data_IF_500741136771
#
_entry.id   IF_500741136771
#
_cell.length_a   1.000
_cell.length_b   1.000
_cell.length_c   1.000
_cell.angle_alpha   90.00
_cell.angle_beta   90.00
_cell.angle_gamma   90.00
#
_symmetry.space_group_name_H-M   'P 1'
#
loop_
_entity.id
_entity.type
_entity.pdbx_description
1 polymer ?
#
# COMPACT_ATOMS: atom_id res chain seq x y z
N UNK A 1 -57.40 4.33 5.83
CA UNK A 1 -56.38 4.47 5.81
C UNK A 1 -55.45 4.49 7.06
N UNK A 2 -54.55 2.91 7.00
CA UNK A 2 -53.52 2.38 7.98
C UNK A 2 -52.90 3.47 8.47
N UNK A 3 -52.16 3.38 9.53
CA UNK A 3 -51.12 3.64 10.80
C UNK A 3 -50.73 2.43 11.42
N UNK A 4 -49.83 1.85 11.82
CA UNK A 4 -49.83 0.52 12.18
C UNK A 4 -48.54 1.25 13.23
N UNK A 5 -48.59 1.37 14.78
CA UNK A 5 -47.67 1.21 15.44
C UNK A 5 -46.52 -0.04 15.61
N UNK A 6 -45.17 -0.10 15.18
CA UNK A 6 -43.86 -0.32 15.66
C UNK A 6 -43.16 -0.04 16.66
N UNK A 7 -42.99 0.03 17.45
CA UNK A 7 -41.96 0.29 18.50
C UNK A 7 -40.86 -0.96 18.26
N UNK A 8 -39.95 -0.40 17.72
CA UNK A 8 -38.59 -1.71 17.81
C UNK A 8 -37.67 -1.53 19.15
N UNK A 9 -37.30 -2.38 19.83
CA UNK A 9 -36.65 -2.17 21.20
C UNK A 9 -35.64 -1.20 21.25
N UNK A 10 -35.40 -0.89 22.22
CA UNK A 10 -33.80 -0.52 22.78
C UNK A 10 -32.26 -1.68 22.42
N UNK A 11 -31.62 -0.97 21.89
CA UNK A 11 -30.49 -1.80 21.78
C UNK A 11 -29.73 -2.11 22.67
N UNK A 12 -29.45 -2.60 23.92
CA UNK A 12 -28.84 -3.16 25.21
C UNK A 12 -27.46 -3.66 24.63
N UNK A 13 -26.05 -3.43 24.68
CA UNK A 13 -25.21 -4.43 25.23
C UNK A 13 -23.72 -2.81 25.18
N UNK A 14 -23.07 -3.46 25.99
CA UNK A 14 -21.94 -3.16 26.55
C UNK A 14 -20.71 -2.25 26.86
N UNK A 15 -20.62 -1.70 28.12
CA UNK A 15 -19.18 -1.92 28.62
C UNK A 15 -18.23 -2.60 27.91
N UNK A 16 -17.05 -2.21 27.27
CA UNK A 16 -16.00 -2.89 26.63
C UNK A 16 -14.83 -1.55 27.08
N UNK A 17 -13.92 -1.83 28.27
CA UNK A 17 -12.59 -1.45 28.14
C UNK A 17 -11.98 -0.38 26.91
N UNK A 18 -11.19 0.11 27.53
CA UNK A 18 -10.56 1.27 26.57
C UNK A 18 -9.62 0.24 26.24
N UNK A 19 -9.36 0.22 24.42
CA UNK A 19 -8.68 -0.18 23.55
C UNK A 19 -6.94 -0.13 23.60
N UNK A 20 -6.46 -0.79 24.86
CA UNK A 20 -4.88 -0.54 24.76
C UNK A 20 -4.65 -0.56 23.44
N UNK A 21 -3.94 0.59 22.82
CA UNK A 21 -3.33 0.63 21.76
C UNK A 21 -1.70 -0.06 22.10
N UNK A 22 -1.79 -1.02 21.09
CA UNK A 22 -0.36 -2.49 21.24
C UNK A 22 0.55 -1.34 19.98
N UNK A 23 1.49 -1.10 20.43
CA UNK A 23 2.57 -0.89 19.63
C UNK A 23 2.56 -0.93 18.49
N UNK A 24 2.68 -0.12 17.64
CA UNK A 24 2.51 -0.43 15.81
C UNK A 24 3.87 -0.60 15.45
N UNK A 25 4.23 -1.46 15.33
CA UNK A 25 5.52 -2.03 15.00
C UNK A 25 5.57 -1.70 13.17
N UNK A 26 5.92 -0.48 12.49
CA UNK A 26 6.22 -0.57 11.37
C UNK A 26 7.66 -0.98 10.59
N UNK A 27 7.68 -1.75 10.05
CA UNK A 27 8.85 -1.81 9.18
C UNK A 27 8.52 -1.87 7.56
N UNK A 28 9.43 -0.95 7.11
CA UNK A 28 9.63 -0.36 5.83
C UNK A 28 10.00 -1.69 5.01
N UNK A 29 9.49 -1.91 3.72
CA UNK A 29 9.80 -3.32 2.86
C UNK A 29 9.86 -2.72 1.50
N UNK A 30 10.77 -2.92 1.15
CA UNK A 30 11.15 -1.89 -0.19
C UNK A 30 10.47 -2.97 -1.56
N UNK A 31 9.53 -3.13 -1.92
CA UNK A 31 9.11 -4.06 -3.13
C UNK A 31 9.49 -3.24 -4.17
N UNK A 32 9.78 -4.45 -5.65
CA UNK A 32 10.02 -3.65 -6.66
C UNK A 32 9.07 -4.66 -7.54
N UNK A 33 8.33 -3.66 -8.70
CA UNK A 33 7.59 -4.24 -9.50
C UNK A 33 7.37 -3.35 -10.74
N UNK A 34 6.57 -4.51 -11.62
CA UNK A 34 6.81 -4.06 -13.27
C UNK A 34 5.28 -3.14 -13.24
N UNK A 35 5.25 -1.94 -13.42
CA UNK A 35 3.83 -1.25 -13.87
C UNK A 35 4.19 -0.30 -15.02
N UNK A 36 2.95 -0.04 -15.42
CA UNK A 36 2.79 0.16 -16.92
C UNK A 36 3.17 1.73 -17.42
N UNK A 37 3.16 2.39 -17.85
CA UNK A 37 3.54 4.34 -18.43
C UNK A 37 2.62 4.48 -17.93
N UNK A 38 1.11 4.46 -17.82
CA UNK A 38 0.22 5.31 -17.49
C UNK A 38 -0.23 4.77 -15.45
N UNK A 39 0.43 4.42 -15.27
CA UNK A 39 0.48 4.29 -13.64
C UNK A 39 2.08 4.71 -12.92
N UNK A 40 2.72 5.02 -13.74
CA UNK A 40 4.27 5.56 -13.43
C UNK A 40 3.37 7.10 -12.44
N UNK A 41 3.97 7.57 -11.12
CA UNK A 41 3.65 8.90 -10.48
C UNK A 41 5.42 9.51 -10.26
N UNK A 42 5.19 10.59 -9.54
CA UNK A 42 6.26 11.50 -9.56
C UNK A 42 6.56 10.62 -8.21
N UNK A 43 7.74 10.77 -7.61
CA UNK A 43 8.31 9.63 -6.54
C UNK A 43 8.93 8.76 -6.62
N UNK A 44 8.50 8.03 -7.85
CA UNK A 44 9.29 6.38 -8.26
C UNK A 44 9.84 6.44 -8.01
N UNK A 45 11.19 5.47 -8.05
CA UNK A 45 12.41 5.33 -8.51
C UNK A 45 12.26 4.43 -9.71
N UNK A 46 12.49 4.24 -11.21
CA UNK A 46 12.88 3.30 -12.09
C UNK A 46 13.81 2.68 -12.05
N UNK A 47 14.06 1.32 -11.67
CA UNK A 47 15.31 0.51 -11.92
C UNK A 47 15.45 -0.12 -13.46
N UNK A 48 14.67 0.15 -13.98
CA UNK A 48 14.67 -0.73 -15.60
C UNK A 48 14.14 -0.11 -16.31
N UNK A 49 13.98 -0.53 -17.88
CA UNK A 49 12.71 -0.13 -18.68
C UNK A 49 12.49 -1.59 -19.37
N UNK A 50 11.57 -1.79 -20.07
CA UNK A 50 11.27 -2.47 -21.11
C UNK A 50 12.31 -2.39 -22.41
N UNK A 51 13.01 -1.32 -22.87
CA UNK A 51 13.57 -1.12 -23.34
C UNK A 51 15.07 -1.12 -23.38
N UNK A 52 15.93 -1.41 -24.05
CA UNK A 52 17.42 -1.23 -24.22
C UNK A 52 17.93 0.27 -23.56
N UNK A 53 18.35 0.82 -22.86
CA UNK A 53 18.54 2.23 -22.28
C UNK A 53 19.59 3.28 -23.44
N UNK A 54 20.30 2.39 -24.68
CA UNK A 54 20.50 3.32 -25.19
C UNK A 54 19.59 3.89 -26.70
N UNK A 55 18.32 3.51 -26.76
CA UNK A 55 17.33 4.09 -27.68
C UNK A 55 16.16 4.94 -26.50
N UNK A 56 17.11 4.99 -25.45
CA UNK A 56 16.13 5.98 -24.53
C UNK A 56 16.81 7.73 -24.53
N UNK A 57 16.06 8.52 -23.89
CA UNK A 57 16.69 10.06 -23.59
C UNK A 57 17.45 9.99 -22.45
N UNK A 58 17.92 8.87 -21.34
CA UNK A 58 18.27 8.64 -20.06
C UNK A 58 19.94 8.70 -20.01
N UNK A 59 20.49 9.30 -20.06
CA UNK A 59 22.45 9.11 -19.89
C UNK A 59 22.63 7.77 -19.08
N UNK A 60 21.86 7.40 -17.34
CA UNK A 60 22.20 6.53 -16.68
C UNK A 60 20.62 5.69 -16.82
N UNK A 61 21.40 4.65 -15.80
CA UNK A 61 20.04 3.71 -15.16
C UNK A 61 19.97 4.55 -13.46
N UNK A 62 18.55 3.63 -13.36
CA UNK A 62 17.78 4.23 -11.74
C UNK A 62 18.00 5.95 -11.72
N UNK A 63 17.04 6.12 -11.68
CA UNK A 63 16.66 7.61 -11.63
C UNK A 63 15.34 7.62 -10.32
N UNK A 64 15.12 8.34 -9.85
CA UNK A 64 13.84 9.28 -9.26
C UNK A 64 13.04 9.81 -10.01
N UNK A 65 11.61 9.69 -10.60
CA UNK A 65 10.76 10.42 -11.37
C UNK A 65 10.57 11.85 -10.22
N UNK A 66 11.41 12.71 -9.88
CA UNK A 66 11.38 13.89 -9.26
C UNK A 66 10.17 15.27 -9.60
N UNK A 67 10.42 15.50 -11.55
CA UNK A 67 9.52 16.24 -12.14
C UNK A 67 8.76 15.58 -13.10
N UNK A 68 7.53 16.27 -13.87
CA UNK A 68 6.64 15.86 -14.29
C UNK A 68 7.42 15.72 -16.06
N UNK A 69 8.15 16.25 -16.44
CA UNK A 69 9.31 16.31 -17.66
C UNK A 69 9.69 15.15 -17.48
N UNK A 70 10.29 14.12 -16.66
CA UNK A 70 11.09 13.50 -16.41
C UNK A 70 9.66 12.52 -16.88
N UNK A 71 8.58 12.30 -16.20
CA UNK A 71 7.63 11.30 -16.29
C UNK A 71 6.76 10.93 -17.28
N UNK A 72 7.30 12.61 -17.73
CA UNK A 72 6.57 12.10 -19.18
C UNK A 72 7.47 11.29 -20.18
N UNK A 73 9.17 11.76 -20.01
CA UNK A 73 10.06 11.09 -21.03
C UNK A 73 9.70 10.22 -20.59
N UNK A 74 9.54 9.14 -19.78
CA UNK A 74 9.68 7.66 -19.04
C UNK A 74 8.49 7.22 -20.17
N UNK A 75 7.28 7.81 -19.82
CA UNK A 75 6.80 7.10 -20.53
C UNK A 75 6.04 7.03 -22.31
N UNK A 76 6.86 7.99 -22.64
CA UNK A 76 7.38 7.84 -24.62
C UNK A 76 8.12 6.49 -24.72
N UNK A 77 9.67 6.86 -23.26
CA UNK A 77 10.51 5.56 -24.02
C UNK A 77 10.15 4.20 -23.41
N UNK A 78 9.19 3.91 -22.77
CA UNK A 78 8.35 2.48 -22.39
C UNK A 78 7.01 2.24 -22.29
N UNK A 79 6.84 0.79 -22.33
CA UNK A 79 5.24 0.66 -22.34
C UNK A 79 5.13 0.61 -20.76
N UNK A 80 6.27 -0.98 -20.09
CA UNK A 80 5.98 -1.01 -18.75
C UNK A 80 7.89 -0.97 -18.16
N UNK A 81 7.98 0.07 -16.66
CA UNK A 81 8.96 0.27 -16.17
C UNK A 81 9.20 -0.93 -15.16
N UNK A 82 10.16 -0.87 -14.26
CA UNK A 82 9.96 -1.96 -13.18
C UNK A 82 9.98 -0.57 -11.88
N UNK A 83 9.72 -0.47 -11.20
CA UNK A 83 9.36 0.43 -9.74
C UNK A 83 10.07 0.03 -8.74
N UNK A 84 10.82 0.90 -8.11
CA UNK A 84 11.14 0.28 -6.77
C UNK A 84 10.29 1.09 -5.82
N UNK A 85 9.37 0.39 -5.15
CA UNK A 85 8.18 1.15 -4.48
C UNK A 85 8.81 0.80 -2.58
N UNK A 86 8.69 1.87 -1.38
CA UNK A 86 8.59 1.45 -0.48
C UNK A 86 7.44 1.54 0.30
N UNK A 87 6.88 0.21 0.73
CA UNK A 87 6.25 -0.03 1.42
C UNK A 87 6.12 0.27 3.25
N UNK A 88 5.13 0.92 3.80
CA UNK A 88 5.34 0.74 5.45
C UNK A 88 4.25 -0.24 5.68
N UNK A 89 4.44 -1.82 5.91
CA UNK A 89 3.88 -2.65 6.64
C UNK A 89 3.60 -2.18 8.08
N UNK A 90 2.58 -1.88 8.59
CA UNK A 90 2.11 -2.41 9.61
C UNK A 90 1.99 -3.79 10.16
N UNK A 91 2.88 -4.22 10.86
CA UNK A 91 2.67 -5.24 11.49
C UNK A 91 1.99 -5.11 13.05
N UNK A 92 0.45 -5.80 13.42
CA UNK A 92 0.22 -5.71 14.95
C UNK A 92 0.70 -6.92 15.92
N UNK A 93 1.33 -5.96 16.52
CA UNK A 93 2.76 -6.38 17.52
C UNK A 93 1.87 -7.57 18.50
N UNK A 94 0.58 -8.17 18.34
CA UNK A 94 -0.32 -9.15 19.14
C UNK A 94 -0.29 -10.66 18.56
N UNK A 95 1.07 -10.99 18.40
CA UNK A 95 1.10 -12.76 18.12
C UNK A 95 0.79 -13.78 19.72
N UNK A 96 -0.47 -13.26 20.31
CA UNK A 96 -0.92 -14.14 21.01
C UNK A 96 -1.82 -15.14 20.52
N UNK A 97 -1.81 -15.79 19.37
CA UNK A 97 -2.09 -17.02 19.36
C UNK A 97 -1.72 -18.65 20.01
N UNK A 98 -0.98 -18.16 21.06
CA UNK A 98 -0.53 -18.99 21.53
C UNK A 98 -1.04 -18.88 23.18
N UNK A 99 -2.41 -19.26 23.40
CA UNK A 99 -3.13 -19.58 24.79
C UNK A 99 -3.57 -20.63 24.47
N UNK A 100 -3.01 -21.65 24.76
CA UNK A 100 -3.54 -23.10 25.40
C UNK A 100 -4.24 -22.56 26.23
N UNK A 101 -5.26 -22.85 26.08
CA UNK A 101 -6.50 -22.92 27.48
C UNK A 101 -6.84 -24.44 27.89
N UNK A 102 -6.19 -25.26 28.40
CA UNK A 102 -6.82 -26.63 28.74
C UNK A 102 -7.94 -26.12 30.05
N UNK A 103 -9.25 -26.39 29.65
CA UNK A 103 -9.89 -26.93 31.04
C UNK A 103 -11.11 -28.31 31.04
N UNK A 104 -10.36 -28.89 31.38
CA UNK A 104 -11.39 -30.53 32.55
C UNK A 104 -12.15 -30.76 31.70
#
# INVERSE_FOLDING_TARGET
MFWRNNTKKPLKNSKSASRTAGKLASKVVSETQWVHRNQLKLGMYVNELDRPWQETKFIFQGFWIDTPEILFAVQESCEYANVRTEKVAYMPSNSTHRLVAATK
#
